data_IF_379786777025
#
_entry.id   IF_379786777025
#
_cell.length_a   1.000
_cell.length_b   1.000
_cell.length_c   1.000
_cell.angle_alpha   90.00
_cell.angle_beta   90.00
_cell.angle_gamma   90.00
#
_symmetry.space_group_name_H-M   'P 1'
#
loop_
_entity.id
_entity.type
_entity.pdbx_description
1 polymer ?
#
# COMPACT_ATOMS: atom_id res chain seq x y z
N UNK A 1 -2.90 -13.00 -6.39
CA UNK A 1 -1.64 -12.88 -5.68
C UNK A 1 -1.97 -12.40 -4.47
N UNK A 2 -2.01 -13.10 -3.57
CA UNK A 2 -1.84 -12.43 -2.03
C UNK A 2 -0.29 -11.83 -2.26
N UNK A 3 0.09 -10.09 -1.90
CA UNK A 3 1.11 -9.61 -2.03
C UNK A 3 1.79 -9.41 -0.85
N UNK A 4 2.83 -9.39 -0.20
CA UNK A 4 3.73 -8.79 1.05
C UNK A 4 2.77 -8.45 1.73
N UNK A 5 2.16 -7.07 1.22
CA UNK A 5 1.51 -6.07 2.20
C UNK A 5 0.11 -6.66 2.65
N UNK A 6 -0.32 -7.54 1.98
CA UNK A 6 -1.63 -8.31 2.50
C UNK A 6 -1.40 -9.09 3.66
N UNK A 7 -0.40 -9.51 3.67
CA UNK A 7 -0.04 -10.41 4.70
C UNK A 7 0.42 -9.17 6.38
N UNK A 8 1.50 -8.47 5.63
CA UNK A 8 1.32 -7.19 6.79
C UNK A 8 0.53 -6.80 7.34
N UNK A 9 -0.52 -6.17 6.71
CA UNK A 9 -2.28 -5.75 6.73
C UNK A 9 -2.97 -6.70 7.48
N UNK A 10 -2.69 -7.94 7.22
CA UNK A 10 -3.64 -9.02 8.16
C UNK A 10 -3.17 -9.77 9.45
N UNK A 11 -1.21 -9.22 9.81
CA UNK A 11 -0.63 -9.38 10.52
C UNK A 11 -0.92 -8.26 11.77
N UNK A 12 -0.92 -6.90 11.50
CA UNK A 12 -1.51 -5.93 12.39
C UNK A 12 -2.57 -6.07 13.04
N UNK A 13 -3.51 -6.30 12.60
CA UNK A 13 -4.68 -6.49 13.53
C UNK A 13 -4.84 -8.13 13.96
N UNK A 14 -4.11 -8.71 13.83
CA UNK A 14 -4.19 -10.74 14.03
C UNK A 14 -3.31 -9.85 15.51
N UNK A 15 -1.98 -9.61 15.49
CA UNK A 15 -1.21 -9.40 16.32
C UNK A 15 -1.92 -8.66 17.29
N UNK A 16 -2.66 -7.32 17.42
CA UNK A 16 -3.63 -6.21 18.05
C UNK A 16 -4.67 -7.31 19.18
N UNK A 17 -5.57 -7.66 18.25
CA UNK A 17 -6.47 -8.78 18.89
C UNK A 17 -6.40 -10.02 19.24
N UNK A 18 -5.20 -10.69 18.79
CA UNK A 18 -5.05 -12.41 18.99
C UNK A 18 -3.72 -12.04 20.00
N UNK A 19 -2.83 -11.48 19.87
CA UNK A 19 -2.06 -10.92 21.11
C UNK A 19 -2.63 -10.17 22.22
N UNK A 20 -3.41 -9.01 22.23
CA UNK A 20 -4.19 -9.08 23.26
C UNK A 20 -5.00 -9.98 24.04
N UNK A 21 -5.90 -10.26 23.13
CA UNK A 21 -6.85 -11.79 23.61
C UNK A 21 -6.35 -12.55 24.23
N UNK A 22 -5.12 -13.34 23.72
CA UNK A 22 -4.09 -14.67 24.45
C UNK A 22 -3.69 -14.04 26.16
N UNK A 23 -2.83 -12.59 25.98
CA UNK A 23 -2.81 -12.10 27.05
C UNK A 23 -3.47 -11.83 28.06
N UNK A 24 -4.81 -11.37 27.89
CA UNK A 24 -5.95 -11.31 29.03
C UNK A 24 -6.22 -12.45 29.47
N UNK A 25 -6.17 -13.85 28.68
CA UNK A 25 -6.44 -15.17 28.88
C UNK A 25 -5.27 -15.78 30.15
N UNK A 26 -3.74 -15.08 29.56
CA UNK A 26 -2.55 -15.34 31.01
C UNK A 26 -3.00 -14.36 31.98
N UNK A 27 -4.39 -14.25 32.30
CA UNK A 27 -4.37 -12.58 33.31
C UNK A 27 -4.15 -11.83 33.74
N UNK A 28 -3.51 -11.25 32.01
CA UNK A 28 -2.70 -9.76 32.16
C UNK A 28 -4.39 -8.64 32.33
N UNK A 29 -4.16 -7.54 32.97
CA UNK A 29 -5.19 -6.57 33.05
C UNK A 29 -5.35 -5.95 31.49
N UNK A 30 -6.27 -5.78 30.49
CA UNK A 30 -6.44 -4.78 29.73
C UNK A 30 -5.35 -3.31 28.98
N UNK A 31 -4.90 -2.49 30.17
CA UNK A 31 -4.55 -1.65 30.23
C UNK A 31 -2.43 -1.81 30.24
N UNK A 32 -2.37 -3.56 30.27
CA UNK A 32 -1.16 -3.93 30.41
C UNK A 32 -1.24 -4.82 28.73
N UNK A 33 -1.85 -5.70 28.66
CA UNK A 33 -2.01 -6.40 27.13
C UNK A 33 -2.03 -5.40 25.58
N UNK A 34 -2.62 -4.50 25.85
CA UNK A 34 -2.75 -3.62 24.74
C UNK A 34 -1.46 -3.19 24.21
N UNK A 35 -0.77 -1.89 25.24
CA UNK A 35 0.55 -1.75 24.97
C UNK A 35 1.64 -2.55 24.20
N UNK A 36 1.54 -3.88 24.85
CA UNK A 36 2.48 -4.93 24.38
C UNK A 36 2.19 -5.21 23.27
N UNK A 37 1.10 -5.91 23.27
CA UNK A 37 0.64 -6.11 21.80
C UNK A 37 0.57 -5.21 20.92
N UNK A 38 0.02 -3.71 20.87
CA UNK A 38 0.86 -2.50 20.38
C UNK A 38 2.31 -2.89 19.80
N UNK A 39 3.12 -3.11 20.86
CA UNK A 39 5.13 -3.15 20.62
C UNK A 39 5.11 -4.09 19.57
N UNK A 40 4.20 -5.22 19.92
CA UNK A 40 5.12 -6.47 18.79
C UNK A 40 4.32 -5.97 17.15
N UNK A 41 3.12 -5.07 17.07
CA UNK A 41 2.62 -5.09 15.93
C UNK A 41 3.53 -3.87 15.43
N UNK A 42 3.76 -3.08 16.13
CA UNK A 42 4.82 -1.79 15.36
C UNK A 42 6.25 -2.55 15.33
N UNK A 43 6.80 -3.63 15.88
CA UNK A 43 7.83 -4.55 15.23
C UNK A 43 7.80 -4.81 13.94
N UNK A 44 6.41 -5.32 13.68
CA UNK A 44 5.91 -5.81 12.19
C UNK A 44 5.84 -5.04 11.68
N UNK A 45 5.11 -3.96 11.91
CA UNK A 45 5.29 -2.56 10.50
C UNK A 45 6.61 -2.27 11.05
N UNK A 46 7.97 -2.00 11.88
CA UNK A 46 9.09 -2.01 11.63
C UNK A 46 10.00 -2.49 10.29
N UNK A 47 9.50 -4.24 10.77
CA UNK A 47 10.53 -5.07 10.14
C UNK A 47 9.78 -4.80 8.55
N UNK A 48 8.43 -4.60 8.36
CA UNK A 48 8.09 -4.60 7.06
C UNK A 48 8.51 -3.61 6.37
N UNK A 49 8.92 -2.05 7.28
CA UNK A 49 9.62 -0.90 6.51
C UNK A 49 10.84 -0.81 6.41
N UNK A 50 11.87 -1.72 7.18
CA UNK A 50 13.69 -1.96 7.02
C UNK A 50 13.59 -2.82 6.08
N UNK A 51 12.86 -3.78 6.16
CA UNK A 51 13.48 -5.03 5.16
C UNK A 51 13.01 -4.65 3.46
N UNK A 52 12.09 -4.28 3.98
CA UNK A 52 11.11 -3.24 2.20
C UNK A 52 11.46 -1.61 2.46
N UNK A 53 12.48 -1.39 2.83
CA UNK A 53 13.41 -0.13 2.66
C UNK A 53 12.30 1.09 1.75
N UNK A 54 11.66 1.89 2.58
CA UNK A 54 11.34 2.75 2.21
C UNK A 54 12.09 3.49 0.53
N UNK A 55 11.22 2.60 -0.43
CA UNK A 55 11.80 2.62 -1.62
C UNK A 55 10.39 2.20 -2.62
N UNK A 56 9.36 3.21 -2.98
CA UNK A 56 8.51 2.89 -4.60
C UNK A 56 7.28 3.10 -4.00
N UNK A 57 7.17 4.16 -2.80
CA UNK A 57 5.76 4.75 -2.87
C UNK A 57 5.67 6.12 -3.73
N UNK A 58 6.71 6.22 -4.00
CA UNK A 58 7.07 6.92 -5.76
C UNK A 58 6.45 6.77 -6.98
N UNK A 59 6.24 5.30 -6.95
CA UNK A 59 6.02 4.88 -8.44
C UNK A 59 4.65 4.89 -8.83
N UNK A 60 3.94 4.68 -7.81
CA UNK A 60 2.09 4.33 -8.38
C UNK A 60 1.60 5.55 -9.23
N UNK A 61 2.24 6.74 -8.64
CA UNK A 61 1.41 8.05 -9.37
C UNK A 61 2.48 8.44 -10.76
N UNK A 62 3.10 7.41 -10.87
CA UNK A 62 4.32 8.12 -12.21
C UNK A 62 3.36 7.40 -13.57
N UNK A 63 3.14 5.77 -12.97
CA UNK A 63 2.25 5.01 -13.83
C UNK A 63 1.45 5.26 -14.31
N UNK A 64 -0.07 6.20 -13.88
CA UNK A 64 -0.93 6.86 -14.22
C UNK A 64 -0.58 7.89 -15.13
N UNK A 65 -0.09 8.55 -14.19
CA UNK A 65 0.41 9.91 -15.22
C UNK A 65 1.32 9.64 -16.79
N UNK A 66 1.85 9.17 -16.81
CA UNK A 66 2.41 8.57 -17.92
C UNK A 66 1.18 8.01 -18.93
N UNK A 67 0.74 7.12 -18.82
CA UNK A 67 -0.65 6.58 -19.57
C UNK A 67 -1.55 7.42 -19.72
N UNK A 68 -2.02 8.72 -19.06
CA UNK A 68 -2.76 9.73 -19.36
C UNK A 68 -1.89 10.79 -20.99
N UNK A 69 -0.52 10.99 -20.00
CA UNK A 69 0.13 11.72 -21.43
C UNK A 69 0.08 10.83 -22.77
N UNK A 70 0.62 9.28 -22.44
CA UNK A 70 0.47 8.64 -23.65
C UNK A 70 -0.79 8.36 -24.70
N UNK A 71 -1.69 8.18 -23.49
CA UNK A 71 -3.51 8.38 -24.49
C UNK A 71 -3.59 9.92 -24.94
N UNK A 72 -3.14 10.86 -24.61
CA UNK A 72 -3.12 12.48 -24.93
C UNK A 72 -2.57 12.64 -26.35
N UNK A 73 -1.14 12.38 -26.24
CA UNK A 73 -0.51 12.51 -27.37
C UNK A 73 -0.73 11.20 -28.45
N UNK A 74 -1.26 10.29 -27.76
CA UNK A 74 -1.85 9.83 -29.04
C UNK A 74 -3.47 10.39 -29.88
N UNK A 75 -4.30 10.25 -28.66
CA UNK A 75 -5.29 11.61 -29.35
C UNK A 75 -4.87 12.90 -30.36
N UNK A 76 -3.73 13.36 -29.90
CA UNK A 76 -3.46 14.71 -30.56
C UNK A 76 -2.87 14.21 -32.10
N UNK A 77 -2.16 12.97 -32.16
CA UNK A 77 -1.53 12.79 -33.33
C UNK A 77 -2.92 12.37 -34.22
N UNK A 78 -3.87 12.13 -33.71
CA UNK A 78 -4.88 11.16 -34.71
C UNK A 78 -5.63 12.90 -35.14
N UNK A 79 -5.67 13.71 -34.67
CA UNK A 79 -6.65 15.26 -34.35
C UNK A 79 -5.93 15.56 -36.04
N UNK A 80 -4.46 15.98 -35.87
CA UNK A 80 -3.89 16.91 -36.76
C UNK A 80 -3.94 15.82 -37.62
N UNK A 81 -4.12 14.68 -38.07
CA UNK A 81 -3.85 13.82 -39.17
C UNK A 81 -5.17 14.30 -40.14
N UNK A 82 -6.45 14.12 -39.42
CA UNK A 82 -7.59 14.41 -39.52
C UNK A 82 -7.73 15.84 -40.36
N UNK A 83 -6.87 16.94 -39.32
CA UNK A 83 -7.32 18.53 -39.86
C UNK A 83 -6.62 18.70 -41.46
N UNK A 84 -5.39 17.95 -41.50
CA UNK A 84 -4.98 18.05 -42.69
C UNK A 84 -6.15 17.48 -44.19
N UNK A 85 -6.13 16.36 -44.01
CA UNK A 85 -7.43 15.59 -45.06
C UNK A 85 -8.90 16.30 -44.94
N UNK A 86 -9.22 17.21 -44.41
CA UNK A 86 -10.26 17.88 -44.82
C UNK A 86 -10.26 19.54 -45.31
N UNK A 87 -8.99 19.65 -45.69
CA UNK A 87 -8.57 21.13 -46.10
C UNK A 87 -8.20 21.21 -47.90
N UNK A 88 -8.49 20.32 -48.42
CA UNK A 88 -8.55 20.27 -50.12
C UNK A 88 -10.62 20.51 -50.25
#
# INVERSE_FOLDING_TARGET
>A
MTEYYDYVLGLIPLALFGLSGGLIELGLTLPQAVPLAAGVAAGIVGHALFINGPVSAALETQSDRSQSRSAESASAGHRSDNAAINAD
#
